data_IF_649055185428
#
_entry.id   IF_649055185428
#
_cell.length_a   1.000
_cell.length_b   1.000
_cell.length_c   1.000
_cell.angle_alpha   90.00
_cell.angle_beta   90.00
_cell.angle_gamma   90.00
#
_symmetry.space_group_name_H-M   'P 1'
#
loop_
_entity.id
_entity.type
_entity.pdbx_description
1 polymer ?
#
# COMPACT_ATOMS: atom_id res chain seq x y z
N UNK A 1 -18.60 -14.38 -4.62
CA UNK A 1 -17.62 -13.79 -5.88
C UNK A 1 -16.81 -13.14 -5.42
N UNK A 2 -15.50 -13.99 -5.72
CA UNK A 2 -13.93 -13.24 -4.93
C UNK A 2 -14.19 -12.48 -6.27
N UNK A 3 -13.36 -10.91 -5.30
CA UNK A 3 -13.53 -9.54 -6.44
C UNK A 3 -12.04 -9.64 -6.62
N UNK A 4 -11.20 -10.52 -6.26
CA UNK A 4 -9.40 -10.70 -6.53
C UNK A 4 -8.85 -10.33 -5.53
N UNK A 5 -7.86 -10.43 -5.63
CA UNK A 5 -6.34 -10.50 -4.71
C UNK A 5 -6.15 -8.98 -4.12
N UNK A 6 -6.35 -8.83 -3.05
CA UNK A 6 -6.38 -7.44 -2.25
C UNK A 6 -4.67 -7.43 -1.82
N UNK A 7 -4.40 -6.51 -2.21
CA UNK A 7 -2.46 -5.86 -2.10
C UNK A 7 -2.77 -5.02 -0.68
N UNK A 8 -1.77 -4.64 0.65
CA UNK A 8 -1.29 -3.41 1.22
C UNK A 8 -0.31 -3.08 1.50
N UNK A 9 0.13 -1.73 1.02
CA UNK A 9 1.11 -0.74 0.84
C UNK A 9 1.02 0.29 2.13
N UNK A 10 2.16 -0.35 2.70
CA UNK A 10 1.86 0.91 4.18
C UNK A 10 3.44 1.16 4.54
N UNK A 11 3.61 2.43 4.91
CA UNK A 11 5.03 3.61 5.24
C UNK A 11 5.04 2.55 6.71
N UNK A 12 4.58 1.87 7.45
CA UNK A 12 4.99 1.21 8.67
C UNK A 12 6.33 0.59 8.14
N UNK A 13 7.48 0.01 9.17
CA UNK A 13 8.37 -0.66 8.95
C UNK A 13 8.09 -1.86 9.48
N UNK A 14 8.45 -3.20 9.22
CA UNK A 14 8.75 -4.43 9.33
C UNK A 14 8.47 -5.10 10.38
N UNK A 15 9.29 -4.25 11.45
CA UNK A 15 9.24 -4.70 12.75
C UNK A 15 8.00 -4.57 13.39
N UNK A 16 7.14 -3.62 13.05
CA UNK A 16 5.60 -3.35 13.07
C UNK A 16 5.09 -4.17 12.36
N UNK A 17 5.00 -4.97 11.95
CA UNK A 17 4.28 -6.12 11.18
C UNK A 17 2.96 -6.28 12.42
N UNK A 18 3.69 -7.28 13.50
CA UNK A 18 2.64 -7.90 13.86
C UNK A 18 1.68 -7.52 14.47
N UNK A 19 1.94 -6.00 15.35
CA UNK A 19 0.73 -5.05 15.12
C UNK A 19 0.02 -4.84 14.59
N UNK A 20 0.51 -4.35 13.00
CA UNK A 20 -0.27 -4.30 11.87
C UNK A 20 -1.31 -5.43 11.88
N UNK A 21 -0.75 -6.62 11.73
CA UNK A 21 -1.68 -7.81 11.27
C UNK A 21 -2.52 -8.22 12.07
N UNK A 22 -2.77 -7.78 13.98
CA UNK A 22 -3.37 -8.03 14.98
C UNK A 22 -4.49 -7.01 14.55
N UNK A 23 -3.79 -5.77 14.42
CA UNK A 23 -5.28 -4.55 14.38
C UNK A 23 -6.06 -4.90 13.09
N UNK A 24 -5.53 -5.46 12.22
CA UNK A 24 -6.02 -5.29 11.14
C UNK A 24 -7.15 -6.71 11.19
N UNK A 25 -6.30 -7.80 11.46
CA UNK A 25 -7.64 -8.80 11.82
C UNK A 25 -8.66 -8.20 12.92
N UNK A 26 -8.24 -7.70 14.02
CA UNK A 26 -9.26 -7.42 15.19
C UNK A 26 -10.48 -5.96 14.19
N UNK A 27 -10.44 -5.42 13.28
CA UNK A 27 -11.16 -4.52 12.64
C UNK A 27 -11.98 -5.00 11.64
N UNK A 28 -12.08 -6.38 11.11
CA UNK A 28 -12.65 -7.56 10.46
C UNK A 28 -11.45 -7.58 8.94
N UNK A 29 -10.49 -7.42 9.05
CA UNK A 29 -9.57 -7.61 7.31
C UNK A 29 -9.11 -8.87 7.93
N UNK A 30 -9.29 -10.12 7.32
CA UNK A 30 -8.69 -11.16 7.55
C UNK A 30 -8.05 -11.58 6.59
N UNK A 31 -8.03 -11.71 4.93
CA UNK A 31 -7.06 -11.77 4.31
C UNK A 31 -6.45 -10.67 3.09
N UNK A 32 -5.53 -11.02 2.91
CA UNK A 32 -4.77 -10.28 1.44
C UNK A 32 -3.84 -11.05 1.24
N UNK A 33 -3.19 -10.69 -0.19
CA UNK A 33 -2.43 -11.75 -0.31
C UNK A 33 -1.24 -11.28 -0.46
N UNK A 34 -0.84 -10.22 0.01
CA UNK A 34 0.43 -9.40 0.21
C UNK A 34 0.32 -7.92 1.70
N UNK A 35 1.35 -8.40 2.55
CA UNK A 35 1.25 -7.02 3.32
C UNK A 35 2.64 -7.01 3.36
N UNK A 36 2.69 -5.62 2.45
CA UNK A 36 4.20 -4.84 2.10
C UNK A 36 4.30 -3.79 2.78
N UNK A 37 5.54 -3.99 3.94
CA UNK A 37 5.99 -3.26 4.86
C UNK A 37 7.51 -2.48 4.03
N UNK A 38 8.17 -1.44 4.99
CA UNK A 38 9.47 -1.14 4.96
C UNK A 38 10.16 -2.05 5.45
N UNK A 39 11.26 -2.52 4.99
CA UNK A 39 11.94 -3.48 5.32
C UNK A 39 13.13 -2.47 6.38
N UNK A 40 13.54 -2.86 7.21
CA UNK A 40 14.76 -1.63 7.98
C UNK A 40 16.00 -1.43 7.58
N UNK A 41 16.14 -2.02 6.14
CA UNK A 41 17.21 -2.06 5.11
C UNK A 41 16.82 -0.59 4.07
N UNK A 42 15.83 0.07 4.28
CA UNK A 42 15.01 0.85 2.92
C UNK A 42 15.72 2.25 3.34
N UNK A 43 16.29 2.61 2.23
CA UNK A 43 16.84 3.96 2.02
C UNK A 43 16.35 5.18 1.38
N UNK A 44 15.12 4.47 0.58
CA UNK A 44 14.61 5.44 -0.57
C UNK A 44 13.94 6.69 -0.03
N UNK A 45 14.06 7.49 -0.63
CA UNK A 45 13.82 9.03 -0.14
C UNK A 45 12.47 9.48 0.63
N UNK A 46 11.23 9.15 -0.34
CA UNK A 46 9.96 10.10 -1.00
C UNK A 46 9.39 8.53 -0.42
N UNK A 47 7.81 8.83 -0.02
CA UNK A 47 6.72 7.99 0.24
C UNK A 47 6.00 7.85 -0.85
N UNK A 48 5.98 8.43 -2.10
CA UNK A 48 5.96 8.16 -3.82
C UNK A 48 6.85 7.20 -4.61
N UNK A 49 8.15 7.58 -4.20
CA UNK A 49 9.22 6.56 -4.63
C UNK A 49 8.79 5.05 -4.21
N UNK A 50 8.52 5.11 -2.81
CA UNK A 50 8.76 4.03 -2.24
C UNK A 50 7.66 3.06 -2.54
N UNK A 51 6.33 3.90 -2.82
CA UNK A 51 4.72 2.93 -2.78
C UNK A 51 5.04 3.03 -4.20
N UNK A 52 5.64 3.76 -5.33
CA UNK A 52 5.45 4.09 -7.00
C UNK A 52 6.75 2.92 -7.04
N UNK A 53 7.96 1.76 -6.10
CA UNK A 53 8.36 1.13 -6.57
C UNK A 53 7.77 -0.74 -5.97
N UNK A 54 7.20 -0.49 -4.95
CA UNK A 54 6.39 -2.08 -4.32
C UNK A 54 5.07 -1.95 -5.48
N UNK A 55 4.47 -1.17 -6.05
CA UNK A 55 3.48 -1.53 -7.61
C UNK A 55 4.32 -2.21 -8.57
N UNK A 56 5.24 -1.35 -8.75
CA UNK A 56 5.99 -1.52 -10.11
C UNK A 56 6.16 -3.06 -9.74
N UNK A 57 6.87 -3.27 -8.57
CA UNK A 57 7.15 -5.10 -8.27
C UNK A 57 5.74 -5.92 -8.01
N UNK A 58 4.78 -5.45 -7.64
CA UNK A 58 3.49 -6.15 -7.93
C UNK A 58 2.98 -6.33 -9.71
N UNK A 59 3.25 -5.45 -10.84
CA UNK A 59 3.23 -5.85 -12.20
C UNK A 59 4.38 -6.49 -12.24
N UNK A 60 5.30 -6.60 -12.18
CA UNK A 60 6.82 -7.20 -12.53
C UNK A 60 6.29 -8.38 -12.07
N UNK A 61 5.44 -8.80 -11.14
CA UNK A 61 5.10 -10.32 -10.64
C UNK A 61 3.77 -10.65 -11.18
N UNK A 62 3.67 -10.28 -12.32
CA UNK A 62 2.14 -10.69 -13.17
C UNK A 62 1.13 -10.29 -12.51
N UNK A 63 0.89 -8.85 -11.64
CA UNK A 63 -0.44 -8.37 -10.83
C UNK A 63 -0.87 -7.44 -12.28
N UNK A 64 -2.31 -7.09 -12.15
CA UNK A 64 -2.77 -6.18 -12.85
C UNK A 64 -3.42 -5.25 -11.56
N UNK A 65 -2.84 -4.09 -11.57
CA UNK A 65 -3.24 -3.06 -10.57
C UNK A 65 -4.95 -2.28 -10.94
N UNK A 66 -5.90 -2.98 -10.50
CA UNK A 66 -7.22 -2.51 -11.06
C UNK A 66 -7.95 -1.28 -10.71
N UNK A 67 -7.16 -0.51 -9.45
CA UNK A 67 -7.54 0.42 -8.28
C UNK A 67 -6.59 0.22 -7.24
N UNK A 68 -6.68 1.25 -6.97
CA UNK A 68 -5.25 1.99 -5.71
C UNK A 68 -6.45 3.10 -4.84
N UNK A 69 -6.39 3.19 -3.46
CA UNK A 69 -7.21 3.43 -2.76
C UNK A 69 -6.14 4.30 -1.60
N UNK A 70 -5.89 5.41 -0.90
CA UNK A 70 -4.87 6.34 -0.27
C UNK A 70 -5.43 7.23 0.23
N UNK A 71 -4.94 7.78 1.25
CA UNK A 71 -5.38 8.83 2.03
C UNK A 71 -4.73 10.36 1.73
N UNK A 72 -3.10 9.90 1.24
CA UNK A 72 -2.31 10.59 0.63
C UNK A 72 -2.27 10.73 -1.22
N UNK A 73 -1.87 11.98 -1.53
CA UNK A 73 -1.45 12.03 -3.03
C UNK A 73 -0.17 11.26 -2.92
N UNK A 74 0.57 11.03 -1.93
CA UNK A 74 1.47 9.96 -2.45
C UNK A 74 1.29 8.76 -2.43
N UNK A 75 0.22 8.16 -2.32
CA UNK A 75 -0.23 6.78 -2.34
C UNK A 75 -0.77 6.84 -3.67
N UNK A 76 -1.03 7.33 -4.12
CA UNK A 76 -1.63 7.60 -5.72
C UNK A 76 -1.07 8.12 -6.48
N UNK A 77 -0.01 8.74 -6.23
CA UNK A 77 1.03 9.38 -7.45
C UNK A 77 2.20 8.08 -7.63
N UNK A 78 3.00 8.80 -8.69
CA UNK A 78 3.79 7.67 -9.05
C UNK A 78 3.40 6.48 -10.41
N UNK A 79 4.60 5.91 -10.68
CA UNK A 79 3.47 4.71 -11.84
C UNK A 79 4.15 3.02 -10.83
N UNK A 80 3.27 2.33 -11.36
CA UNK A 80 1.90 2.42 -11.88
C UNK A 80 0.45 3.23 -10.77
N UNK A 81 0.16 3.83 -11.44
CA UNK A 81 -1.46 4.23 -10.25
C UNK A 81 -2.38 3.46 -10.27
N UNK A 82 -2.31 1.80 -11.21
CA UNK A 82 -3.75 1.72 -11.79
C UNK A 82 -4.76 2.24 -12.07
N UNK A 83 -6.14 1.39 -12.87
CA UNK A 83 -6.56 1.93 -13.85
C UNK A 83 -7.88 3.06 -13.19
N UNK A 84 -7.92 3.29 -11.58
CA UNK A 84 -8.62 3.72 -11.29
C UNK A 84 -7.65 4.28 -9.67
N UNK A 85 -8.02 5.52 -9.39
CA UNK A 85 -7.44 5.76 -7.88
C UNK A 85 -8.58 6.83 -7.08
N UNK A 86 -8.75 6.19 -5.79
CA UNK A 86 -9.62 6.44 -4.91
C UNK A 86 -8.93 7.01 -3.75
N UNK A 87 -8.99 8.41 -3.61
CA UNK A 87 -8.53 9.49 -2.13
C UNK A 87 -9.49 9.48 -1.34
N UNK A 88 -9.30 9.03 -0.04
CA UNK A 88 -9.78 9.25 1.05
C UNK A 88 -9.40 10.46 1.45
N UNK A 89 -10.45 11.12 2.35
CA UNK A 89 -9.94 12.29 2.84
C UNK A 89 -9.33 12.24 4.48
N UNK A 90 -8.20 13.01 4.52
CA UNK A 90 -7.87 12.83 6.03
C UNK A 90 -6.78 14.36 6.11
N UNK A 91 -7.80 15.41 7.21
CA UNK A 91 -7.19 16.43 7.77
C UNK A 91 -6.42 16.57 8.32
N UNK A 92 -5.52 15.49 8.64
CA UNK A 92 -5.12 16.17 9.92
C UNK A 92 -3.42 15.83 9.82
N UNK A 93 -3.29 15.45 8.43
CA UNK A 93 -1.27 15.45 8.09
C UNK A 93 -1.24 15.66 6.37
N UNK A 94 -0.58 16.23 5.98
CA UNK A 94 -0.09 15.89 4.23
C UNK A 94 1.42 14.65 4.79
N UNK A 95 1.19 14.34 3.56
CA UNK A 95 2.81 13.74 3.56
C UNK A 95 2.72 13.90 1.72
N UNK A 96 3.93 14.42 1.51
CA UNK A 96 4.73 14.22 -0.16
C UNK A 96 5.48 13.44 -0.25
#
# INVERSE_FOLDING_TARGET
MDLGSSHIILRRSEEQRTVTTNNLKRVGFHTWEKLILKASSYTGKTAVEYKSTERNNLEKNGYRIIGNIGDQWSDLMGSPTGNRTFKLPDPMYYIS
#
